data_IF_118305968318
#
_entry.id   IF_118305968318
#
_cell.length_a   1.000
_cell.length_b   1.000
_cell.length_c   1.000
_cell.angle_alpha   90.00
_cell.angle_beta   90.00
_cell.angle_gamma   90.00
#
_symmetry.space_group_name_H-M   'P 1'
#
loop_
_entity.id
_entity.type
_entity.pdbx_description
1 polymer ?
#
# COMPACT_ATOMS: atom_id res chain seq x y z
N UNK A 1 -43.82 20.57 34.22
CA UNK A 1 -43.30 21.23 33.18
C UNK A 1 -42.32 20.02 32.42
N UNK A 2 -42.90 19.30 31.98
CA UNK A 2 -41.71 17.95 30.71
C UNK A 2 -41.87 18.36 29.68
N UNK A 3 -40.84 18.31 29.13
CA UNK A 3 -40.57 18.86 27.59
C UNK A 3 -40.28 17.44 27.23
N UNK A 4 -41.14 16.43 26.51
CA UNK A 4 -40.58 15.52 25.81
C UNK A 4 -40.18 15.50 24.60
N UNK A 5 -38.90 15.54 23.85
CA UNK A 5 -38.23 15.89 22.41
C UNK A 5 -38.80 14.19 22.06
N UNK A 6 -39.66 14.70 20.73
CA UNK A 6 -39.82 13.77 19.62
C UNK A 6 -38.84 14.13 18.58
N UNK A 7 -38.18 12.17 18.77
CA UNK A 7 -37.02 12.34 17.82
C UNK A 7 -38.10 11.87 16.47
N UNK A 8 -38.02 12.75 14.96
CA UNK A 8 -38.44 12.35 13.65
C UNK A 8 -37.77 10.70 13.32
N UNK A 9 -38.92 9.93 13.02
CA UNK A 9 -38.30 8.66 12.60
C UNK A 9 -38.09 9.19 10.94
N UNK A 10 -36.77 8.46 10.24
CA UNK A 10 -36.57 8.53 9.13
C UNK A 10 -37.03 7.42 8.19
N UNK A 11 -38.06 7.86 7.35
CA UNK A 11 -38.59 6.84 6.40
C UNK A 11 -37.41 6.26 5.40
N UNK A 12 -37.67 5.00 5.16
CA UNK A 12 -36.60 3.95 4.93
C UNK A 12 -37.60 3.67 3.65
N UNK A 13 -37.12 4.47 2.73
CA UNK A 13 -37.97 4.26 0.91
C UNK A 13 -36.58 3.29 0.69
N UNK A 14 -37.06 1.80 0.29
CA UNK A 14 -36.58 0.61 -0.57
C UNK A 14 -36.11 1.09 -1.82
N UNK A 15 -35.24 1.08 -2.01
CA UNK A 15 -34.89 1.46 -3.17
C UNK A 15 -34.16 -0.54 -3.84
N UNK A 16 -34.88 -1.33 -4.85
CA UNK A 16 -35.18 -2.48 -5.34
C UNK A 16 -34.03 -1.83 -6.60
N UNK A 17 -32.54 -2.68 -6.63
CA UNK A 17 -31.58 -2.86 -7.24
C UNK A 17 -31.52 -3.75 -7.77
N UNK A 18 -32.53 -3.96 -8.77
CA UNK A 18 -32.56 -5.43 -10.15
C UNK A 18 -30.66 -5.56 -11.01
N UNK A 19 -30.40 -6.65 -10.41
CA UNK A 19 -28.87 -6.53 -10.85
C UNK A 19 -29.20 -7.35 -11.91
N UNK A 20 -29.06 -6.76 -13.25
CA UNK A 20 -28.90 -8.08 -14.33
C UNK A 20 -27.73 -8.44 -14.11
N UNK A 21 -27.76 -10.34 -14.64
CA UNK A 21 -26.17 -10.75 -14.92
C UNK A 21 -25.98 -11.19 -16.17
N UNK A 22 -25.09 -10.48 -16.75
CA UNK A 22 -24.81 -10.57 -17.91
C UNK A 22 -23.72 -12.21 -18.09
N UNK A 23 -24.11 -13.11 -18.49
CA UNK A 23 -23.43 -14.09 -18.29
C UNK A 23 -22.85 -14.32 -20.24
N UNK A 24 -21.32 -13.90 -20.11
CA UNK A 24 -20.11 -14.13 -21.55
C UNK A 24 -19.97 -15.80 -21.64
N UNK A 25 -20.53 -16.10 -22.72
CA UNK A 25 -20.20 -17.05 -22.98
C UNK A 25 -18.65 -16.68 -23.61
N UNK A 26 -17.70 -17.29 -23.57
CA UNK A 26 -16.44 -17.51 -24.07
C UNK A 26 -16.30 -18.66 -25.16
N UNK A 27 -16.22 -18.51 -26.39
CA UNK A 27 -16.29 -19.46 -27.21
C UNK A 27 -14.44 -19.66 -27.75
N UNK A 28 -14.24 -20.94 -27.26
CA UNK A 28 -12.15 -21.18 -27.70
C UNK A 28 -12.25 -21.31 -28.47
N UNK A 29 -11.70 -21.22 -29.60
CA UNK A 29 -11.40 -21.60 -31.11
C UNK A 29 -9.86 -21.76 -30.75
N UNK A 30 -9.70 -23.51 -30.83
CA UNK A 30 -8.43 -24.03 -30.82
C UNK A 30 -7.83 -23.71 -32.07
N UNK A 31 -6.97 -23.10 -32.44
CA UNK A 31 -5.85 -23.41 -33.83
C UNK A 31 -4.18 -24.23 -33.25
N UNK A 32 -4.52 -25.55 -33.62
CA UNK A 32 -3.75 -26.44 -33.34
C UNK A 32 -2.24 -26.41 -34.59
N UNK A 33 -1.52 -25.97 -34.02
CA UNK A 33 -0.24 -25.59 -35.10
C UNK A 33 0.99 -26.55 -34.49
N UNK A 34 1.40 -27.61 -34.99
CA UNK A 34 2.22 -28.52 -34.83
C UNK A 34 3.51 -27.83 -35.61
N UNK A 35 4.95 -28.13 -35.05
CA UNK A 35 5.91 -28.41 -35.84
C UNK A 35 6.53 -29.53 -35.70
N UNK A 36 6.51 -30.50 -36.27
CA UNK A 36 7.14 -31.57 -36.35
C UNK A 36 8.48 -30.86 -37.03
N UNK A 37 9.85 -31.40 -36.01
CA UNK A 37 11.08 -31.92 -36.43
C UNK A 37 11.76 -32.24 -35.25
N UNK A 38 11.61 -33.85 -35.07
CA UNK A 38 12.56 -34.97 -35.03
C UNK A 38 14.12 -34.38 -35.37
N UNK A 39 14.95 -33.90 -34.15
CA UNK A 39 16.72 -33.71 -34.38
C UNK A 39 16.53 -34.74 -33.18
N UNK A 40 17.15 -35.92 -33.53
CA UNK A 40 17.55 -37.32 -32.62
C UNK A 40 19.05 -36.73 -32.99
N UNK A 41 19.73 -35.60 -31.34
CA UNK A 41 21.19 -36.39 -31.63
C UNK A 41 21.87 -36.79 -30.13
N UNK A 42 21.99 -38.01 -30.95
CA UNK A 42 22.82 -38.82 -29.87
C UNK A 42 24.10 -38.55 -29.11
N UNK A 43 23.77 -38.13 -28.45
CA UNK A 43 24.67 -37.59 -27.23
C UNK A 43 24.96 -38.94 -26.69
N UNK A 44 26.60 -39.56 -27.53
CA UNK A 44 27.24 -40.70 -26.73
C UNK A 44 27.61 -39.99 -25.01
N UNK A 45 27.36 -40.64 -24.32
CA UNK A 45 27.66 -40.51 -22.53
C UNK A 45 29.08 -40.79 -22.91
N UNK A 46 30.32 -39.57 -22.95
CA UNK A 46 31.75 -39.70 -22.42
C UNK A 46 31.68 -40.61 -20.85
N UNK A 47 32.08 -41.35 -20.84
CA UNK A 47 32.52 -41.82 -19.73
C UNK A 47 33.67 -41.29 -18.83
N UNK A 48 33.29 -40.41 -18.32
CA UNK A 48 33.81 -40.00 -17.13
C UNK A 48 34.04 -40.90 -15.58
N UNK A 49 35.66 -41.70 -15.56
CA UNK A 49 35.57 -42.30 -14.43
C UNK A 49 35.89 -41.40 -13.12
N UNK A 50 35.38 -42.11 -12.05
CA UNK A 50 36.09 -42.54 -10.62
C UNK A 50 36.32 -41.13 -10.30
N UNK A 51 35.70 -39.70 -10.07
CA UNK A 51 35.09 -38.96 -9.17
C UNK A 51 34.84 -38.62 -8.81
N UNK A 52 32.88 -39.28 -8.53
CA UNK A 52 31.88 -39.23 -8.49
C UNK A 52 31.26 -39.21 -7.02
N UNK A 53 32.15 -39.34 -6.15
CA UNK A 53 31.73 -39.66 -4.44
C UNK A 53 31.69 -38.16 -4.08
N UNK A 54 32.21 -37.42 -4.09
CA UNK A 54 32.49 -36.49 -3.37
C UNK A 54 31.08 -35.03 -3.59
N UNK A 55 31.07 -35.01 -4.89
CA UNK A 55 30.08 -33.81 -5.36
C UNK A 55 28.36 -34.15 -4.96
N UNK A 56 28.06 -35.99 -4.29
CA UNK A 56 27.02 -36.07 -4.08
C UNK A 56 26.39 -35.81 -2.67
N UNK A 57 27.58 -35.79 -1.27
CA UNK A 57 26.87 -35.43 -0.81
C UNK A 57 26.93 -33.58 -0.20
N UNK A 58 27.22 -32.81 -0.78
CA UNK A 58 27.27 -31.17 -1.22
C UNK A 58 25.93 -30.86 -1.84
N UNK A 59 25.12 -31.43 -2.64
CA UNK A 59 24.34 -31.58 -3.09
C UNK A 59 23.16 -31.73 -2.70
N UNK A 60 23.83 -33.48 -1.80
CA UNK A 60 22.54 -33.91 -0.55
C UNK A 60 22.27 -33.09 0.61
N UNK A 61 23.13 -32.39 1.09
CA UNK A 61 22.79 -31.21 2.10
C UNK A 61 22.62 -30.03 1.34
N UNK A 62 22.51 -29.50 0.21
CA UNK A 62 21.91 -28.90 -0.18
C UNK A 62 20.38 -28.81 -0.50
N UNK A 63 19.99 -29.90 -0.82
CA UNK A 63 18.88 -30.54 -0.76
C UNK A 63 18.21 -31.22 0.22
N UNK A 64 18.79 -31.70 1.54
CA UNK A 64 18.03 -31.69 3.01
C UNK A 64 18.04 -30.35 3.51
N UNK A 65 19.01 -29.25 3.31
CA UNK A 65 18.95 -27.62 3.83
C UNK A 65 17.56 -27.28 3.18
N UNK A 66 17.05 -27.41 2.00
CA UNK A 66 15.94 -27.05 0.95
C UNK A 66 14.59 -27.68 1.46
N UNK A 67 14.63 -29.39 2.12
CA UNK A 67 13.94 -30.12 2.89
C UNK A 67 12.98 -29.38 3.64
N UNK A 68 14.05 -29.01 4.92
CA UNK A 68 13.31 -27.99 5.99
C UNK A 68 12.93 -26.40 5.56
N UNK A 69 12.50 -26.54 5.07
CA UNK A 69 11.55 -25.57 4.53
C UNK A 69 10.68 -25.52 6.01
N UNK A 70 10.71 -24.69 7.10
CA UNK A 70 10.02 -24.90 8.04
C UNK A 70 9.16 -24.56 7.84
N UNK A 71 8.84 -23.25 6.93
CA UNK A 71 7.68 -22.68 6.15
C UNK A 71 7.07 -23.80 4.81
N UNK A 72 5.35 -23.55 4.93
CA UNK A 72 5.03 -24.21 3.58
C UNK A 72 5.19 -22.77 2.48
N UNK A 73 5.74 -23.27 1.32
CA UNK A 73 5.92 -22.60 0.34
C UNK A 73 4.72 -22.06 -0.02
N UNK A 74 4.81 -20.37 0.27
CA UNK A 74 3.44 -19.59 -0.40
C UNK A 74 3.04 -19.63 -1.82
N UNK A 75 1.63 -20.23 -2.21
CA UNK A 75 1.61 -20.55 -2.87
C UNK A 75 1.34 -19.09 -3.75
N UNK A 76 1.61 -19.70 -5.56
CA UNK A 76 0.67 -18.66 -6.42
C UNK A 76 -0.56 -17.91 -6.46
N UNK A 77 -1.02 -18.82 -5.91
CA UNK A 77 -2.52 -18.50 -5.82
C UNK A 77 -3.29 -17.89 -4.22
N UNK A 78 -2.17 -17.70 -3.77
CA UNK A 78 -2.27 -17.19 -2.34
C UNK A 78 -2.62 -15.99 -2.25
N UNK A 79 -3.92 -15.57 -1.26
CA UNK A 79 -4.47 -14.28 -1.39
C UNK A 79 -3.41 -13.20 -0.63
N UNK A 80 -2.50 -13.40 0.18
CA UNK A 80 -1.50 -12.57 0.24
C UNK A 80 -0.78 -12.07 -0.67
N UNK A 81 -0.76 -12.31 -1.71
CA UNK A 81 0.19 -12.38 -2.70
C UNK A 81 -1.12 -10.51 -3.27
N UNK A 82 -2.14 -10.88 -3.80
CA UNK A 82 -3.35 -9.82 -3.71
C UNK A 82 -3.55 -8.47 -3.09
N UNK A 83 -3.27 -8.77 -1.69
CA UNK A 83 -3.25 -7.91 -0.48
C UNK A 83 -2.85 -6.11 -1.12
N UNK A 84 -1.88 -6.26 -1.41
CA UNK A 84 -0.63 -4.86 -1.93
C UNK A 84 -2.25 -4.34 -3.24
N UNK A 85 -1.99 -5.32 -3.91
CA UNK A 85 -3.15 -4.97 -5.43
C UNK A 85 -4.36 -4.35 -5.50
N UNK A 86 -5.09 -5.40 -3.74
CA UNK A 86 -6.60 -4.60 -4.01
C UNK A 86 -6.41 -3.66 -2.68
N UNK A 87 -5.38 -3.07 -1.88
CA UNK A 87 -5.48 -2.03 -1.15
C UNK A 87 -5.03 -0.57 -2.25
N UNK A 88 -4.14 -1.64 -2.77
CA UNK A 88 -3.66 0.03 -3.86
C UNK A 88 -4.69 0.67 -5.56
N UNK A 89 -5.70 -0.59 -5.48
CA UNK A 89 -6.98 -0.65 -6.20
C UNK A 89 -7.90 0.44 -5.43
N UNK A 90 -7.97 0.33 -3.96
CA UNK A 90 -9.10 0.74 -3.61
C UNK A 90 -8.50 2.17 -3.12
N UNK A 91 -7.51 2.87 -2.75
CA UNK A 91 -7.06 3.90 -2.09
C UNK A 91 -6.99 4.80 -3.71
N UNK A 92 -6.66 4.40 -4.71
CA UNK A 92 -6.64 5.14 -6.32
C UNK A 92 -7.69 5.16 -6.96
N UNK A 93 -8.85 4.69 -6.52
CA UNK A 93 -10.32 4.89 -6.70
C UNK A 93 -10.86 5.91 -6.30
N UNK A 94 -10.23 6.71 -5.32
CA UNK A 94 -10.53 7.84 -4.71
C UNK A 94 -12.25 7.71 -4.09
N UNK A 95 -12.89 6.54 -4.36
CA UNK A 95 -14.05 6.07 -3.25
C UNK A 95 -13.78 5.80 -2.05
N UNK A 96 -14.43 6.65 -1.22
CA UNK A 96 -14.33 6.31 0.12
C UNK A 96 -14.57 5.12 0.68
N UNK A 97 -15.90 4.18 0.23
CA UNK A 97 -16.34 3.17 0.43
C UNK A 97 -15.80 1.84 -0.09
N UNK A 98 -15.51 2.34 -1.17
CA UNK A 98 -14.35 0.82 -1.84
C UNK A 98 -13.00 0.99 -0.53
N UNK A 99 -12.37 2.08 0.04
CA UNK A 99 -11.58 1.69 0.69
C UNK A 99 -12.07 1.54 2.30
N UNK A 100 -13.30 1.52 2.81
CA UNK A 100 -13.70 1.40 3.92
C UNK A 100 -14.13 -0.43 3.61
N UNK A 101 -14.80 -0.52 2.30
CA UNK A 101 -14.83 -1.99 2.44
C UNK A 101 -13.60 -2.66 2.56
N UNK A 102 -12.37 -2.55 2.09
CA UNK A 102 -11.67 -3.05 1.98
C UNK A 102 -11.08 -3.16 3.58
N UNK A 103 -10.84 -2.20 4.28
CA UNK A 103 -10.88 -2.36 5.69
C UNK A 103 -11.44 -3.20 6.46
N UNK A 104 -12.72 -2.92 6.51
CA UNK A 104 -13.89 -4.01 7.24
C UNK A 104 -13.82 -5.37 6.61
N UNK A 105 -13.61 -5.77 5.56
CA UNK A 105 -13.33 -7.18 5.04
C UNK A 105 -12.14 -7.85 5.01
N UNK A 106 -11.21 -7.55 5.14
CA UNK A 106 -9.81 -7.75 5.32
C UNK A 106 -9.06 -7.84 6.65
N UNK A 107 -9.30 -6.15 6.94
CA UNK A 107 -8.73 -6.48 8.25
C UNK A 107 -9.42 -6.69 9.44
N UNK A 108 -8.90 -7.28 10.54
CA UNK A 108 -9.28 -7.08 11.99
C UNK A 108 -10.09 -5.79 12.60
N UNK A 109 -11.46 -5.98 13.36
CA UNK A 109 -11.86 -4.99 13.82
C UNK A 109 -11.03 -4.00 15.23
N UNK A 110 -10.14 -5.07 15.68
CA UNK A 110 -8.58 -4.53 16.51
C UNK A 110 -7.12 -4.20 16.03
N UNK A 111 -7.87 -4.06 14.07
CA UNK A 111 -6.17 -3.47 13.71
C UNK A 111 -6.18 -1.81 14.26
N UNK A 112 -4.47 -2.21 13.72
CA UNK A 112 -4.11 -0.87 14.71
C UNK A 112 -3.07 -0.31 13.06
N UNK A 113 -2.78 1.03 13.00
CA UNK A 113 -2.33 1.05 11.92
C UNK A 113 -1.21 2.56 12.66
N UNK A 114 0.53 2.28 12.15
CA UNK A 114 1.42 3.22 13.15
C UNK A 114 2.14 3.64 11.75
N UNK A 115 2.37 5.21 11.90
CA UNK A 115 3.57 5.42 10.81
C UNK A 115 4.31 6.03 11.21
N UNK A 116 5.67 5.89 11.04
CA UNK A 116 6.87 6.50 11.43
C UNK A 116 8.19 7.35 10.16
N UNK A 117 8.46 8.48 10.52
CA UNK A 117 8.85 8.88 9.83
C UNK A 117 10.38 8.36 9.95
N UNK A 118 11.36 8.10 9.13
CA UNK A 118 12.60 7.34 9.78
C UNK A 118 13.79 8.18 10.13
N UNK A 119 13.54 9.72 9.48
CA UNK A 119 14.58 10.70 10.28
C UNK A 119 13.88 11.25 11.96
N UNK A 120 12.81 10.71 12.62
CA UNK A 120 12.42 10.34 13.80
C UNK A 120 12.55 9.20 14.46
N UNK A 121 12.71 8.90 15.76
CA UNK A 121 12.40 7.03 16.33
C UNK A 121 10.97 7.47 16.90
N UNK A 122 10.21 8.65 16.48
CA UNK A 122 8.61 8.12 17.74
C UNK A 122 7.99 8.40 16.42
N UNK A 123 7.16 7.53 16.64
CA UNK A 123 5.71 6.98 16.21
C UNK A 123 4.61 8.39 16.35
N UNK A 124 4.57 9.18 14.89
CA UNK A 124 4.09 10.22 15.11
C UNK A 124 2.81 10.04 14.94
N UNK A 125 1.86 8.78 14.63
CA UNK A 125 0.58 8.50 14.73
C UNK A 125 0.33 7.61 14.52
N UNK A 126 -0.52 7.37 15.94
CA UNK A 126 -1.40 5.78 15.54
C UNK A 126 -2.99 5.59 15.96
N UNK A 127 -3.00 5.06 14.97
CA UNK A 127 -4.73 5.06 14.56
C UNK A 127 -5.16 3.38 15.00
N UNK A 128 -6.22 3.28 15.66
CA UNK A 128 -6.65 2.01 15.92
C UNK A 128 -8.50 1.78 15.26
N UNK A 129 -8.58 0.82 14.50
CA UNK A 129 -10.00 0.43 14.17
C UNK A 129 -10.08 0.77 12.76
N UNK A 130 -10.75 -0.70 12.02
CA UNK A 130 -10.84 -0.45 10.63
C UNK A 130 -11.68 0.71 9.90
N UNK A 131 -12.04 0.87 10.49
CA UNK A 131 -13.11 2.15 9.87
C UNK A 131 -12.34 3.58 10.28
N UNK A 132 -11.73 3.98 11.61
CA UNK A 132 -11.19 5.09 11.65
C UNK A 132 -9.85 5.11 10.64
N UNK A 133 -9.52 4.27 10.38
CA UNK A 133 -7.95 3.61 9.70
C UNK A 133 -8.70 4.40 7.97
N UNK A 134 -9.53 4.04 7.66
CA UNK A 134 -10.11 4.08 6.29
C UNK A 134 -10.47 5.10 6.17
N UNK A 135 -11.31 5.93 7.13
CA UNK A 135 -11.80 7.55 7.08
C UNK A 135 -10.54 8.36 7.36
N UNK A 136 -9.84 8.07 7.90
CA UNK A 136 -8.38 9.02 7.96
C UNK A 136 -7.59 9.22 6.67
N UNK A 137 -7.36 7.57 6.04
CA UNK A 137 -6.63 7.59 4.57
C UNK A 137 -7.58 8.38 3.65
N UNK A 138 -8.94 7.92 3.59
CA UNK A 138 -9.47 8.63 2.66
C UNK A 138 -9.47 10.31 2.94
N UNK A 139 -9.63 11.00 3.56
CA UNK A 139 -9.63 12.38 4.09
C UNK A 139 -7.66 12.71 3.57
N UNK A 140 -6.82 11.94 3.87
CA UNK A 140 -5.72 12.38 3.13
C UNK A 140 -5.71 12.30 1.60
N UNK A 141 -5.82 11.40 1.27
CA UNK A 141 -6.21 11.30 0.20
C UNK A 141 -7.23 12.26 -0.99
N UNK A 142 -8.23 12.94 -0.16
CA UNK A 142 -9.29 13.83 -0.17
C UNK A 142 -8.64 15.48 -0.49
N UNK A 143 -7.47 15.85 0.11
CA UNK A 143 -6.39 16.79 -0.28
C UNK A 143 -5.84 16.61 -1.13
N UNK A 144 -5.43 15.70 -1.85
CA UNK A 144 -4.51 15.58 -3.21
C UNK A 144 -5.29 14.61 -4.12
N UNK A 145 -5.42 15.95 -4.78
CA UNK A 145 -6.65 15.99 -6.17
C UNK A 145 -6.16 14.59 -7.22
N UNK A 146 -4.89 14.26 -7.35
CA UNK A 146 -4.14 13.90 -8.21
C UNK A 146 -3.17 12.90 -7.69
N UNK A 147 -3.78 12.20 -6.33
CA UNK A 147 -3.04 11.15 -5.57
C UNK A 147 -3.25 10.50 -6.00
N UNK A 148 -1.63 9.30 -6.49
CA UNK A 148 -1.86 7.96 -6.74
C UNK A 148 -0.49 7.31 -5.96
N UNK A 149 -0.90 6.10 -5.03
CA UNK A 149 0.00 4.84 -4.65
C UNK A 149 0.32 4.03 -5.48
N UNK A 150 1.64 4.54 -5.88
CA UNK A 150 2.33 3.21 -6.74
C UNK A 150 2.99 1.77 -5.69
N UNK A 151 2.94 0.47 -6.19
CA UNK A 151 3.32 -0.39 -5.34
C UNK A 151 4.95 -0.97 -6.32
N UNK A 152 6.30 -1.01 -5.49
CA UNK A 152 7.28 -1.45 -6.36
C UNK A 152 7.80 -2.44 -6.68
N UNK A 153 7.17 -3.14 -5.03
CA UNK A 153 8.01 -4.53 -4.79
C UNK A 153 7.23 -5.19 -3.89
N UNK A 154 7.01 -6.08 -3.52
CA UNK A 154 6.35 -6.81 -2.36
C UNK A 154 6.81 -8.05 -2.19
N UNK A 155 7.41 -8.66 -0.81
CA UNK A 155 7.88 -9.90 -0.07
C UNK A 155 7.06 -10.08 0.51
N UNK A 156 6.72 -11.43 1.06
CA UNK A 156 5.49 -12.36 2.11
C UNK A 156 7.13 -12.61 3.13
N UNK A 157 7.20 -12.49 4.28
CA UNK A 157 7.65 -13.03 5.19
C UNK A 157 7.45 -13.82 6.10
N UNK A 158 7.56 -15.07 6.76
CA UNK A 158 6.78 -15.85 7.33
C UNK A 158 7.88 -16.03 8.40
N UNK A 159 7.85 -16.27 9.88
CA UNK A 159 8.78 -15.87 10.96
C UNK A 159 8.37 -17.64 11.71
N UNK A 160 9.87 -17.95 12.41
CA UNK A 160 9.54 -19.32 12.80
C UNK A 160 8.57 -19.36 14.47
N UNK A 161 8.40 -18.36 14.71
CA UNK A 161 8.29 -18.23 16.37
C UNK A 161 6.69 -17.18 16.12
N UNK A 162 6.33 -16.83 15.04
CA UNK A 162 5.08 -16.41 14.73
C UNK A 162 3.54 -16.91 13.99
N UNK A 163 2.91 -17.24 14.99
CA UNK A 163 1.56 -17.31 14.31
C UNK A 163 1.02 -16.45 13.07
N UNK A 164 1.15 -16.36 11.87
CA UNK A 164 1.02 -15.57 11.09
C UNK A 164 2.05 -15.33 9.94
N UNK A 165 1.64 -14.09 8.83
CA UNK A 165 2.83 -13.78 7.70
C UNK A 165 3.00 -12.23 8.08
N UNK A 166 4.12 -11.64 7.30
CA UNK A 166 4.06 -10.15 7.27
C UNK A 166 4.03 -10.34 5.60
N UNK A 167 3.35 -9.01 5.21
CA UNK A 167 3.67 -8.69 3.71
C UNK A 167 4.75 -7.38 3.68
N UNK A 168 5.84 -7.01 3.27
CA UNK A 168 6.45 -5.85 3.29
C UNK A 168 6.57 -5.32 2.04
N UNK A 169 6.02 -4.41 1.66
CA UNK A 169 5.95 -3.97 0.20
C UNK A 169 6.54 -2.63 0.63
N UNK A 170 7.45 -1.96 -0.97
CA UNK A 170 7.85 -0.68 -1.26
C UNK A 170 6.64 -0.11 -1.85
N UNK A 171 6.22 1.40 -1.37
CA UNK A 171 5.22 1.89 -1.94
C UNK A 171 5.61 3.23 -2.19
N UNK A 172 5.28 3.99 -3.34
CA UNK A 172 5.45 5.22 -3.31
C UNK A 172 4.18 5.81 -3.09
N UNK A 173 4.02 7.14 -3.00
CA UNK A 173 2.82 8.20 -2.86
C UNK A 173 3.13 9.41 -3.66
N UNK A 174 2.65 9.91 -4.62
CA UNK A 174 2.62 11.09 -5.27
C UNK A 174 1.01 11.68 -5.28
N UNK A 175 1.54 13.29 -5.65
CA UNK A 175 0.16 14.05 -6.10
C UNK A 175 0.71 15.26 -5.53
N UNK A 176 -0.05 16.25 -5.78
CA UNK A 176 -0.36 17.36 -5.94
C UNK A 176 -0.81 18.24 -4.32
N UNK A 177 -0.02 18.78 -4.03
CA UNK A 177 -0.95 19.25 -2.39
C UNK A 177 -1.39 20.85 -2.92
N UNK A 178 -2.22 21.61 -2.68
CA UNK A 178 -2.75 22.80 -2.60
C UNK A 178 -2.02 23.31 -1.37
N UNK A 179 -0.96 23.87 -1.56
CA UNK A 179 -0.28 24.90 -0.03
C UNK A 179 -0.95 26.08 -0.39
N UNK A 180 -2.21 25.71 1.32
CA UNK A 180 -2.97 27.03 1.77
C UNK A 180 -2.19 28.03 2.25
N UNK A 181 -1.81 29.01 1.63
CA UNK A 181 -0.93 30.18 1.93
C UNK A 181 -0.82 30.31 3.32
N UNK A 182 0.40 29.88 3.42
CA UNK A 182 0.78 30.15 5.31
C UNK A 182 0.67 31.84 5.41
N UNK A 183 0.45 32.82 4.68
CA UNK A 183 0.87 34.04 4.67
C UNK A 183 0.44 34.76 5.65
N UNK A 184 -1.15 34.08 6.18
CA UNK A 184 -1.61 34.45 7.73
C UNK A 184 -0.75 34.47 8.70
N UNK A 185 -0.10 33.72 8.70
CA UNK A 185 1.09 34.17 10.07
C UNK A 185 2.54 34.60 10.03
N UNK A 186 2.31 35.49 9.15
CA UNK A 186 4.04 36.49 9.07
C UNK A 186 2.78 37.71 9.27
N UNK A 187 1.67 38.11 8.69
CA UNK A 187 1.50 39.60 8.89
C UNK A 187 0.72 39.81 10.27
N UNK A 188 0.76 39.14 10.61
CA UNK A 188 0.45 38.92 12.51
C UNK A 188 1.21 39.59 13.47
N UNK A 189 2.50 39.31 12.94
CA UNK A 189 3.54 39.75 13.71
C UNK A 189 4.42 40.81 13.39
N UNK A 190 3.65 41.21 12.05
CA UNK A 190 4.26 42.93 11.58
C UNK A 190 3.19 44.09 12.10
N UNK A 191 2.07 43.87 12.44
CA UNK A 191 0.96 44.71 12.58
C UNK A 191 1.37 44.65 14.14
N UNK A 192 1.91 44.28 15.26
CA UNK A 192 2.35 44.72 16.71
C UNK A 192 3.20 46.28 16.84
N UNK A 193 3.59 46.25 15.67
CA UNK A 193 4.93 47.14 15.87
C UNK A 193 4.69 48.83 15.55
N UNK A 194 3.78 48.84 14.66
CA UNK A 194 3.61 50.68 13.96
C UNK A 194 2.36 50.64 14.31
N UNK A 195 2.16 51.43 14.76
CA UNK A 195 0.79 52.64 15.07
C UNK A 195 0.88 53.73 13.84
N UNK A 196 0.36 52.80 12.76
CA UNK A 196 -0.37 54.03 12.22
C UNK A 196 -1.69 53.50 10.77
N UNK A 197 -2.81 53.21 11.04
CA UNK A 197 -3.49 52.27 10.22
C UNK A 197 -3.99 53.69 8.85
N UNK A 198 -3.47 53.12 7.99
CA UNK A 198 -3.97 53.31 6.62
C UNK A 198 -4.55 52.09 6.01
N UNK A 199 -5.79 52.74 6.13
CA UNK A 199 -6.64 51.70 4.77
C UNK A 199 -6.97 51.88 3.62
N UNK A 200 -5.92 51.11 3.45
CA UNK A 200 -5.29 50.65 1.42
C UNK A 200 -6.43 49.06 1.40
N UNK A 201 -7.21 49.40 0.32
CA UNK A 201 -7.92 48.03 0.29
C UNK A 201 -7.29 47.65 -0.69
N UNK A 202 -6.22 46.48 0.03
CA UNK A 202 -5.36 45.84 -0.94
C UNK A 202 -6.39 44.47 -1.54
N UNK A 203 -6.55 44.22 -2.57
CA UNK A 203 -7.18 43.22 -3.19
C UNK A 203 -6.24 42.39 -3.26
N UNK A 204 -5.80 41.26 -2.24
CA UNK A 204 -4.41 40.62 -1.95
C UNK A 204 -5.20 39.29 -3.23
N UNK A 205 -4.91 39.41 -4.40
CA UNK A 205 -4.62 38.04 -4.90
C UNK A 205 -4.40 36.88 -4.41
N UNK A 206 -4.82 35.90 -4.26
CA UNK A 206 -5.07 34.29 -3.44
C UNK A 206 -3.87 33.70 -4.57
N UNK A 207 -2.86 33.40 -4.55
CA UNK A 207 -1.81 32.68 -5.56
C UNK A 207 -1.83 31.94 -4.67
N UNK A 208 -3.04 30.64 -4.94
CA UNK A 208 -2.12 29.25 -4.58
C UNK A 208 -1.37 28.33 -5.12
N UNK A 209 -0.26 28.14 -4.22
CA UNK A 209 1.21 27.81 -4.43
C UNK A 209 0.55 25.79 -4.80
N UNK A 210 1.24 25.71 -5.75
CA UNK A 210 0.84 24.00 -5.76
C UNK A 210 2.14 23.32 -5.71
N UNK A 211 1.96 22.25 -4.60
CA UNK A 211 3.45 21.48 -3.86
C UNK A 211 3.69 20.03 -4.51
N UNK A 212 4.30 19.68 -5.08
CA UNK A 212 4.60 18.03 -5.49
C UNK A 212 5.14 17.23 -4.33
N UNK A 213 3.79 16.59 -3.99
CA UNK A 213 4.07 15.75 -2.91
C UNK A 213 4.64 13.88 -3.54
N UNK A 214 6.12 13.62 -3.18
CA UNK A 214 6.65 12.61 -3.85
C UNK A 214 6.89 12.15 -2.39
N UNK A 215 6.32 11.02 -1.96
CA UNK A 215 7.04 10.30 -0.40
C UNK A 215 7.27 8.88 -0.91
N UNK A 216 8.45 8.32 -0.99
CA UNK A 216 9.00 6.75 -0.56
C UNK A 216 8.43 6.23 0.64
N UNK A 217 8.21 5.21 0.67
CA UNK A 217 7.47 4.55 1.95
C UNK A 217 7.72 2.95 1.74
N UNK A 218 8.00 2.09 2.79
CA UNK A 218 7.86 1.09 3.37
C UNK A 218 6.44 0.49 4.05
N UNK A 219 5.84 -0.10 3.53
CA UNK A 219 4.52 -0.64 4.53
C UNK A 219 4.69 -1.87 4.63
N UNK A 220 4.45 -2.59 6.00
CA UNK A 220 4.44 -3.45 6.65
C UNK A 220 3.12 -3.99 7.18
N UNK A 221 2.38 -4.88 6.60
CA UNK A 221 1.18 -5.19 6.64
C UNK A 221 1.51 -6.95 7.18
N UNK A 222 1.12 -7.02 8.69
CA UNK A 222 1.11 -7.91 9.28
C UNK A 222 -0.30 -8.97 9.53
N UNK A 223 -0.39 -10.01 9.45
CA UNK A 223 -1.29 -10.83 9.32
C UNK A 223 -1.27 -11.90 9.99
N UNK A 224 -2.51 -12.44 10.68
CA UNK A 224 -3.04 -13.28 11.62
C UNK A 224 -3.02 -14.75 10.60
N UNK A 225 -3.60 -15.93 11.89
CA UNK A 225 -3.13 -17.46 11.06
C UNK A 225 -4.55 -17.59 10.02
N UNK A 226 -5.40 -16.58 10.30
CA UNK A 226 -6.56 -16.48 8.91
C UNK A 226 -5.96 -16.19 7.78
N UNK A 227 -4.92 -15.25 7.56
CA UNK A 227 -4.77 -14.21 6.88
C UNK A 227 -5.08 -12.82 6.92
N UNK A 228 -5.62 -12.30 8.06
CA UNK A 228 -6.35 -11.20 7.95
C UNK A 228 -5.82 -10.13 8.87
N UNK A 229 -5.59 -8.88 7.94
CA UNK A 229 -4.39 -7.90 8.54
C UNK A 229 -4.68 -7.43 10.38
N UNK A 230 -3.93 -7.43 11.09
CA UNK A 230 -3.96 -7.22 12.45
C UNK A 230 -3.38 -6.08 12.56
N UNK A 231 -2.42 -5.42 11.41
CA UNK A 231 -1.32 -4.03 12.22
C UNK A 231 -1.05 -3.55 10.74
N UNK A 232 -1.14 -2.10 10.69
CA UNK A 232 -0.38 -1.68 9.24
C UNK A 232 0.89 -0.78 10.19
N UNK A 233 2.01 -1.00 9.64
CA UNK A 233 3.19 -0.39 9.64
C UNK A 233 3.39 0.20 8.80
N UNK A 234 3.24 2.28 8.47
CA UNK A 234 3.98 2.25 7.56
C UNK A 234 5.10 3.46 8.07
N UNK A 235 5.78 3.24 7.27
CA UNK A 235 8.05 3.95 7.48
C UNK A 235 8.16 4.77 6.18
N UNK A 236 7.90 5.95 6.75
CA UNK A 236 8.17 6.95 5.69
C UNK A 236 9.62 7.52 5.52
N UNK A 237 9.99 7.77 3.99
CA UNK A 237 11.27 8.25 4.03
C UNK A 237 11.16 9.28 2.83
N UNK A 238 10.93 10.63 3.71
CA UNK A 238 10.31 11.68 3.16
C UNK A 238 11.73 12.62 2.18
N UNK A 239 11.83 12.03 0.80
CA UNK A 239 12.76 12.66 -0.19
C UNK A 239 12.19 14.28 -0.47
N UNK A 240 13.40 14.53 0.42
CA UNK A 240 12.98 16.19 0.27
C UNK A 240 13.83 16.75 -0.97
N UNK A 241 12.57 16.90 -2.08
CA UNK A 241 12.85 17.00 -3.71
C UNK A 241 13.41 18.20 -3.92
N UNK A 242 12.86 19.22 -3.15
CA UNK A 242 13.69 20.61 -3.33
C UNK A 242 14.54 20.65 -2.72
N UNK A 243 15.61 20.26 -1.82
CA UNK A 243 17.04 20.60 -1.77
C UNK A 243 18.31 19.48 -2.25
N UNK A 244 17.91 18.45 -2.80
CA UNK A 244 18.69 17.80 -3.91
C UNK A 244 18.75 17.47 -5.04
N UNK A 245 18.76 18.55 -6.03
CA UNK A 245 19.36 18.01 -7.47
C UNK A 245 20.16 16.93 -7.24
N UNK A 246 19.60 15.66 -8.22
CA UNK A 246 20.41 14.53 -8.59
C UNK A 246 21.05 13.76 -7.22
N UNK A 247 21.14 13.14 -6.34
CA UNK A 247 21.22 11.98 -5.54
C UNK A 247 20.69 10.70 -5.50
N UNK A 248 20.96 9.93 -6.31
CA UNK A 248 21.01 8.62 -7.13
C UNK A 248 20.93 7.72 -5.57
N UNK A 249 19.53 7.42 -5.43
CA UNK A 249 18.91 6.15 -4.13
C UNK A 249 19.86 5.29 -4.35
N UNK A 250 21.20 4.27 -4.57
CA UNK A 250 22.09 3.25 -4.75
C UNK A 250 21.67 2.71 -3.22
N UNK A 251 20.40 1.87 -3.39
CA UNK A 251 20.46 0.23 -2.89
C UNK A 251 20.98 0.75 -0.97
N UNK A 252 19.74 0.46 -0.35
CA UNK A 252 19.41 0.15 0.32
C UNK A 252 18.51 -1.63 0.40
N UNK A 253 18.79 -2.49 0.35
CA UNK A 253 18.43 -3.91 0.41
C UNK A 253 18.26 -4.05 2.08
N UNK A 254 17.09 -4.12 2.45
CA UNK A 254 16.85 -4.59 3.39
C UNK A 254 16.15 -6.31 4.10
#
# INVERSE_FOLDING_TARGET
MDMLLHSPLLSSDDVSITHHTHTHTHTHSQSHTQPSHARHSTIHPLHTSETGVVVSAAKWRRRMRRRVSIFDRVLKRDVRRDYMTMLRNSINSTNPCLLLKFFTTYCLPSVSMSSRMRSSSEVYKQLSGAQHIAYTIAQAVGELPDFIMVVQGVQIKQHVCYRGSQIVAQTVFKGMKIAEDMSDSREKLQLQHAGKIQLGSSTATMSSVLVDVHMVSVMTLSLDELHRIVCFEMVEDIVDLDMYGNTCLKNTCV
#
